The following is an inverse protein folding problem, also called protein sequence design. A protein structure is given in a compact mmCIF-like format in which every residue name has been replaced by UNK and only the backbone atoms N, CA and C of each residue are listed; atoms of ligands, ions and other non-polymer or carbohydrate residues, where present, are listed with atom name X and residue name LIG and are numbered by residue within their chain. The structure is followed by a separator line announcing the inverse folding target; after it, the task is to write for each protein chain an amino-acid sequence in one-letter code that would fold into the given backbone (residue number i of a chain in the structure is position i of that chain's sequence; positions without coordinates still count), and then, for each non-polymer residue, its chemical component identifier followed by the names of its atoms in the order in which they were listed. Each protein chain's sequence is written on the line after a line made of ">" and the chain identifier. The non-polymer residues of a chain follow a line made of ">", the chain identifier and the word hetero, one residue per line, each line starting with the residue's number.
data_IF_296863187989
#
_entry.id   IF_296863187989
#
_cell.length_a   1.000
_cell.length_b   1.000
_cell.length_c   1.000
_cell.angle_alpha   90.00
_cell.angle_beta   90.00
_cell.angle_gamma   90.00
#
_symmetry.space_group_name_H-M   'P 1'
#
loop_
_entity.id
_entity.type
_entity.pdbx_description
1 polymer ?
#
# COMPACT_ATOMS: atom_id res chain seq x y z
N UNK A 1 -1.62 -25.11 31.59
CA UNK A 1 -1.71 -23.98 30.32
C UNK A 1 -0.49 -23.49 29.71
N UNK A 2 -0.78 -23.58 28.12
CA UNK A 2 0.48 -22.82 27.22
C UNK A 2 0.28 -21.17 27.89
N UNK A 3 1.60 -20.96 27.26
CA UNK A 3 1.68 -19.20 27.47
C UNK A 3 1.26 -18.52 26.69
N UNK A 4 0.34 -17.48 26.49
CA UNK A 4 -0.02 -16.56 25.18
C UNK A 4 1.42 -16.46 24.58
N UNK A 5 1.76 -16.88 23.00
CA UNK A 5 2.91 -16.40 22.27
C UNK A 5 3.59 -17.11 22.53
N UNK A 6 3.73 -18.23 22.71
CA UNK A 6 5.16 -19.22 22.78
C UNK A 6 5.80 -19.69 21.40
N UNK A 7 6.49 -20.26 21.52
CA UNK A 7 7.28 -20.16 19.81
C UNK A 7 6.57 -21.15 19.09
N UNK A 8 5.24 -21.76 19.75
CA UNK A 8 4.48 -22.35 18.88
C UNK A 8 3.35 -21.34 18.57
N UNK A 9 3.42 -20.38 18.66
CA UNK A 9 1.89 -19.61 18.87
C UNK A 9 1.37 -20.05 17.18
N UNK A 10 0.10 -20.42 17.32
CA UNK A 10 -0.75 -21.09 15.98
C UNK A 10 -0.47 -22.28 15.67
N UNK A 11 0.56 -22.87 15.83
CA UNK A 11 1.25 -23.95 15.32
C UNK A 11 0.78 -25.41 16.46
N UNK A 12 -0.64 -25.65 15.23
CA UNK A 12 -1.33 -27.07 16.40
C UNK A 12 -0.79 -28.01 16.22
N UNK A 13 -0.39 -28.15 15.66
CA UNK A 13 0.44 -30.30 15.21
C UNK A 13 1.93 -30.32 14.43
N UNK A 14 2.69 -31.38 14.78
CA UNK A 14 3.94 -31.78 14.72
C UNK A 14 4.43 -30.97 13.28
N UNK A 15 3.37 -31.10 11.83
CA UNK A 15 4.13 -31.23 10.69
C UNK A 15 4.17 -29.63 10.38
N UNK A 16 3.43 -28.85 11.48
CA UNK A 16 3.15 -27.14 11.14
C UNK A 16 4.25 -26.80 12.03
N UNK A 17 4.92 -27.31 12.99
CA UNK A 17 5.94 -27.03 13.60
C UNK A 17 7.69 -27.45 13.27
N UNK A 18 7.53 -28.42 12.68
CA UNK A 18 8.16 -28.75 11.08
C UNK A 18 8.72 -27.09 10.29
N UNK A 19 7.66 -27.31 9.28
CA UNK A 19 7.45 -26.19 8.53
C UNK A 19 8.12 -25.36 8.76
N UNK A 20 7.59 -24.56 9.67
CA UNK A 20 7.71 -23.42 10.07
C UNK A 20 9.15 -23.16 10.40
N UNK A 21 9.47 -24.16 11.80
CA UNK A 21 11.04 -23.79 12.62
C UNK A 21 11.97 -23.99 11.47
N UNK A 22 12.01 -25.32 10.94
CA UNK A 22 13.11 -26.16 10.26
C UNK A 22 12.78 -25.22 8.82
N UNK A 23 12.07 -25.15 8.25
CA UNK A 23 11.81 -24.01 7.03
C UNK A 23 11.92 -22.46 6.65
N UNK A 24 10.29 -21.90 7.21
CA UNK A 24 10.02 -20.91 7.20
C UNK A 24 10.70 -19.82 8.30
N UNK A 25 10.63 -20.15 9.58
CA UNK A 25 11.44 -19.32 10.24
C UNK A 25 12.51 -18.22 9.81
N UNK A 26 13.26 -18.86 9.27
CA UNK A 26 14.71 -18.38 9.31
C UNK A 26 14.69 -17.21 8.17
N UNK A 27 13.56 -17.96 6.51
CA UNK A 27 13.55 -17.14 5.48
C UNK A 27 14.18 -15.60 5.36
N UNK A 28 14.49 -15.54 4.32
CA UNK A 28 14.15 -13.63 4.06
C UNK A 28 12.92 -13.25 4.19
N UNK A 29 12.66 -12.27 4.26
CA UNK A 29 11.98 -11.08 3.86
C UNK A 29 11.66 -10.65 2.43
N UNK A 30 11.33 -10.52 1.66
CA UNK A 30 10.79 -9.95 0.44
C UNK A 30 9.66 -9.37 0.86
N UNK A 31 9.43 -7.83 0.80
CA UNK A 31 8.49 -6.73 0.94
C UNK A 31 7.90 -6.49 -0.22
N UNK A 32 7.43 -7.05 -1.40
CA UNK A 32 7.00 -6.58 -2.52
C UNK A 32 6.30 -5.64 -2.64
N UNK A 33 5.59 -5.11 -1.83
CA UNK A 33 4.37 -4.16 -1.41
C UNK A 33 4.65 -3.35 -0.44
N UNK A 34 4.81 -2.02 0.18
CA UNK A 34 4.70 -1.59 1.29
C UNK A 34 4.92 0.18 1.24
N UNK A 35 4.38 0.23 2.38
CA UNK A 35 4.07 2.09 2.16
C UNK A 35 5.28 2.94 3.46
N UNK A 36 6.35 2.30 3.66
CA UNK A 36 7.20 2.57 4.35
C UNK A 36 8.22 4.26 3.42
N UNK A 37 8.07 5.20 5.06
CA UNK A 37 8.61 6.50 4.02
C UNK A 37 10.16 6.30 3.34
N UNK A 38 10.20 6.14 2.45
CA UNK A 38 11.78 6.48 1.41
C UNK A 38 13.05 7.33 2.06
N UNK A 39 12.11 8.45 2.46
CA UNK A 39 12.87 9.28 3.11
C UNK A 39 14.11 8.93 4.63
N UNK A 40 12.49 7.92 5.18
CA UNK A 40 12.85 7.84 6.57
C UNK A 40 13.70 6.74 6.89
N UNK A 41 13.84 5.65 5.76
CA UNK A 41 14.62 4.63 5.30
C UNK A 41 16.00 4.88 5.09
N UNK A 42 16.64 6.58 4.09
CA UNK A 42 17.43 7.13 3.80
C UNK A 42 18.11 7.52 5.26
N UNK A 43 17.34 8.40 5.87
CA UNK A 43 17.70 8.98 7.29
C UNK A 43 17.80 8.12 8.03
N UNK A 44 17.91 6.88 8.10
CA UNK A 44 17.88 6.20 9.22
C UNK A 44 17.41 6.61 10.58
N UNK A 45 16.23 6.83 10.31
CA UNK A 45 15.35 7.51 11.34
C UNK A 45 15.52 7.26 12.64
N UNK A 46 15.34 7.99 13.35
CA UNK A 46 15.65 8.09 15.67
C UNK A 46 13.91 7.88 15.90
N UNK A 47 13.41 7.28 16.30
CA UNK A 47 12.11 7.52 16.79
C UNK A 47 11.82 8.23 18.33
N UNK A 48 11.30 9.51 18.69
CA UNK A 48 11.52 10.03 20.18
C UNK A 48 11.25 8.75 21.17
N UNK A 49 10.00 8.07 20.49
CA UNK A 49 9.58 7.37 22.00
C UNK A 49 8.62 6.35 20.96
N UNK A 50 8.06 5.17 22.03
CA UNK A 50 7.11 4.32 21.07
C UNK A 50 5.91 4.49 21.07
N UNK A 51 5.40 5.70 20.71
CA UNK A 51 3.62 6.37 20.58
C UNK A 51 4.41 6.66 19.30
N UNK A 52 5.22 7.54 19.09
CA UNK A 52 5.91 8.00 17.57
C UNK A 52 6.03 6.80 16.75
N UNK A 53 6.17 5.89 17.19
CA UNK A 53 6.82 4.17 16.88
C UNK A 53 5.49 3.87 15.92
N UNK A 54 4.53 3.70 17.26
CA UNK A 54 3.43 2.71 16.79
C UNK A 54 2.54 3.52 16.37
N UNK A 55 1.73 4.40 17.14
CA UNK A 55 0.72 4.82 17.07
C UNK A 55 1.06 6.57 16.22
N UNK A 56 1.95 6.26 15.28
CA UNK A 56 1.58 7.63 14.06
C UNK A 56 1.35 6.84 13.16
N UNK A 57 1.24 5.39 13.33
CA UNK A 57 0.62 4.81 12.04
C UNK A 57 0.70 3.12 12.17
N UNK A 58 0.35 2.49 11.28
CA UNK A 58 -1.03 2.23 10.50
C UNK A 58 -2.10 2.59 11.21
N UNK A 59 -3.25 3.41 10.52
CA UNK A 59 -4.50 3.29 11.18
C UNK A 59 -5.46 2.36 11.91
N UNK A 60 -5.32 1.58 11.80
CA UNK A 60 -5.87 -0.09 12.43
C UNK A 60 -5.74 0.48 14.27
N UNK A 61 -4.86 1.08 14.36
CA UNK A 61 -4.16 1.25 15.85
C UNK A 61 -5.62 1.95 16.62
N UNK A 62 -5.75 3.76 15.46
CA UNK A 62 -6.91 4.31 15.60
C UNK A 62 -8.26 3.62 15.59
N UNK A 63 -8.52 2.91 14.31
CA UNK A 63 -9.90 2.36 14.35
C UNK A 63 -10.41 2.05 15.99
N UNK A 64 -9.11 1.03 16.40
CA UNK A 64 -9.42 0.46 17.50
C UNK A 64 -9.64 1.54 19.01
N UNK A 65 -9.08 1.93 18.87
CA UNK A 65 -8.99 3.04 19.83
C UNK A 65 -10.56 4.34 19.54
N UNK A 66 -10.94 4.29 18.12
CA UNK A 66 -11.82 5.26 18.06
C UNK A 66 -13.46 3.87 18.46
N UNK A 67 -13.45 2.96 18.10
CA UNK A 67 -14.32 2.04 18.78
C UNK A 67 -14.58 2.14 20.03
N UNK A 68 -13.59 1.74 21.07
CA UNK A 68 -13.34 2.16 22.32
C UNK A 68 -13.84 3.27 22.86
N UNK A 69 -14.17 4.54 22.30
CA UNK A 69 -14.59 5.66 22.60
C UNK A 69 -13.30 6.50 22.93
N UNK A 70 -12.55 6.60 22.46
CA UNK A 70 -11.24 7.32 23.35
C UNK A 70 -11.11 8.33 22.56
N UNK A 71 -11.47 9.41 22.97
CA UNK A 71 -11.34 10.62 22.28
C UNK A 71 -10.38 11.07 21.34
N UNK A 72 -10.53 11.77 20.19
CA UNK A 72 -9.57 12.02 18.90
C UNK A 72 -8.07 12.81 19.39
N UNK A 73 -8.40 13.59 20.45
CA UNK A 73 -7.16 14.29 21.18
C UNK A 73 -5.88 13.43 21.21
N UNK A 74 -6.45 12.02 22.01
CA UNK A 74 -5.61 11.00 22.61
C UNK A 74 -4.76 9.98 21.73
N UNK A 75 -5.41 10.33 19.79
CA UNK A 75 -5.54 9.43 19.06
C UNK A 75 -4.89 10.20 17.67
N UNK A 76 -4.91 11.44 17.29
CA UNK A 76 -3.97 11.80 15.97
C UNK A 76 -4.29 13.69 16.81
N UNK A 77 -4.20 13.90 17.86
CA UNK A 77 -4.76 15.29 18.80
C UNK A 77 -2.85 15.33 19.25
N UNK A 78 -2.92 16.48 19.82
CA UNK A 78 -1.36 17.31 20.14
C UNK A 78 -1.36 16.78 21.74
N UNK A 79 -1.99 15.79 22.41
CA UNK A 79 -2.26 15.11 23.98
C UNK A 79 -0.92 14.30 23.80
N UNK A 80 0.24 14.26 25.22
CA UNK A 80 1.28 13.82 25.66
C UNK A 80 1.35 12.09 24.86
N UNK A 81 2.22 12.13 24.55
CA UNK A 81 2.66 11.02 24.21
C UNK A 81 2.37 9.60 25.14
N UNK A 82 3.14 9.61 26.65
CA UNK A 82 2.77 8.48 27.23
C UNK A 82 1.35 8.58 27.48
N UNK A 83 0.35 9.85 27.43
CA UNK A 83 -1.25 9.54 27.57
C UNK A 83 -1.85 8.95 26.69
N UNK A 84 -1.31 9.17 25.20
CA UNK A 84 -1.65 8.35 24.22
C UNK A 84 -1.44 6.75 24.21
N UNK A 85 -0.38 7.12 24.26
CA UNK A 85 -0.04 5.10 24.88
C UNK A 85 -0.53 4.92 25.72
N UNK A 86 -0.95 5.24 27.55
CA UNK A 86 -1.37 4.50 27.92
C UNK A 86 -2.88 4.31 27.48
N UNK A 87 -3.58 5.41 26.89
CA UNK A 87 -4.93 5.29 26.11
C UNK A 87 -5.32 4.48 25.51
N UNK A 88 -4.16 3.73 24.51
CA UNK A 88 -4.08 2.94 24.05
C UNK A 88 -3.77 1.20 24.64
N UNK A 89 -3.20 1.65 25.78
CA UNK A 89 -3.01 0.41 26.52
C UNK A 89 -4.40 -0.05 27.50
N UNK A 90 -5.17 0.76 27.55
CA UNK A 90 -6.19 0.59 28.01
C UNK A 90 -7.35 -0.18 27.33
N UNK A 91 -7.04 0.36 25.94
CA UNK A 91 -7.86 -1.00 24.71
C UNK A 91 -7.67 -2.08 24.97
N UNK A 92 -6.35 -2.71 25.31
CA UNK A 92 -5.82 -3.60 24.83
C UNK A 92 -6.78 -4.92 25.52
N UNK A 93 -6.86 -4.80 26.62
CA UNK A 93 -7.76 -6.09 27.51
C UNK A 93 -9.03 -6.18 26.52
N UNK A 94 -10.05 -5.44 26.01
CA UNK A 94 -10.81 -5.50 24.87
C UNK A 94 -10.36 -6.35 23.37
N UNK A 95 -9.30 -6.04 23.00
CA UNK A 95 -9.17 -6.34 21.63
C UNK A 95 -8.50 -7.74 21.76
N UNK A 96 -9.09 -8.75 22.58
CA UNK A 96 -8.81 -10.06 22.32
C UNK A 96 -9.75 -10.91 21.43
N UNK A 97 -9.36 -11.04 20.27
CA UNK A 97 -9.87 -12.03 19.17
C UNK A 97 -9.14 -10.82 18.00
N UNK A 98 -9.49 -9.94 18.13
CA UNK A 98 -8.84 -8.63 17.31
C UNK A 98 -7.28 -9.30 16.60
N UNK A 99 -7.45 -8.97 15.53
CA UNK A 99 -5.52 -9.01 15.02
C UNK A 99 -4.39 -8.27 16.49
N UNK A 100 -4.36 -7.20 16.04
CA UNK A 100 -4.23 -6.33 16.65
C UNK A 100 -3.68 -6.25 17.92
N UNK A 101 -4.52 -7.84 18.64
CA UNK A 101 -3.89 -8.22 20.33
C UNK A 101 -2.64 -8.73 20.10
N UNK A 102 -2.56 -9.59 18.56
CA UNK A 102 -1.52 -10.71 18.21
C UNK A 102 -0.20 -9.32 17.87
N UNK A 103 -0.90 -8.55 16.69
CA UNK A 103 0.61 -7.46 16.38
C UNK A 103 1.30 -6.57 17.66
N UNK A 104 0.59 -6.58 18.91
CA UNK A 104 1.12 -5.25 19.58
C UNK A 104 2.11 -6.56 20.56
N UNK A 105 1.90 -7.44 20.64
CA UNK A 105 2.82 -8.13 21.69
C UNK A 105 3.66 -9.59 21.23
N UNK A 106 3.59 -9.26 19.59
CA UNK A 106 4.71 -10.23 18.65
C UNK A 106 5.43 -8.99 18.49
N UNK A 107 5.51 -7.77 18.19
CA UNK A 107 6.26 -6.34 17.90
C UNK A 107 6.79 -6.18 19.34
N UNK A 108 6.41 -6.25 20.05
CA UNK A 108 6.74 -6.12 21.71
C UNK A 108 8.04 -6.84 22.06
N UNK A 109 7.41 -8.85 21.99
CA UNK A 109 8.24 -9.58 21.68
C UNK A 109 9.82 -9.32 20.76
N UNK A 110 9.58 -9.24 19.90
CA UNK A 110 10.61 -9.13 18.40
C UNK A 110 11.55 -7.95 18.45
N UNK A 111 10.95 -6.77 18.76
CA UNK A 111 11.89 -5.49 18.42
C UNK A 111 11.96 -5.22 20.14
N UNK A 112 11.21 -5.48 21.05
CA UNK A 112 11.56 -5.22 22.29
C UNK A 112 12.03 -5.83 23.53
N UNK A 113 11.72 -7.23 23.28
CA UNK A 113 12.14 -8.76 23.91
C UNK A 113 11.08 -8.65 25.54
N UNK A 114 9.97 -8.07 24.98
CA UNK A 114 9.10 -7.70 26.06
C UNK A 114 8.09 -8.70 26.12
N UNK A 115 7.49 -9.79 26.86
CA UNK A 115 6.89 -11.00 26.97
C UNK A 115 5.57 -10.42 27.79
N UNK A 116 5.55 -9.29 28.25
CA UNK A 116 4.52 -8.87 28.85
C UNK A 116 3.16 -8.47 28.32
N UNK A 117 1.92 -8.73 29.05
CA UNK A 117 0.70 -8.14 28.30
C UNK A 117 0.08 -6.90 28.45
N UNK A 118 0.31 -5.99 27.12
CA UNK A 118 0.11 -4.71 27.10
C UNK A 118 -1.21 -4.58 28.28
N UNK A 119 -0.94 -3.68 29.00
CA UNK A 119 -2.50 -3.31 30.14
C UNK A 119 -2.45 -2.13 30.53
N UNK A 120 -3.35 -1.16 31.18
CA UNK A 120 -3.24 -0.22 32.42
C UNK A 120 -2.26 -0.15 33.25
N UNK A 121 -1.85 -1.36 33.69
CA UNK A 121 -1.41 -2.02 34.87
C UNK A 121 0.40 -2.02 34.27
N UNK A 122 0.46 -2.51 33.35
CA UNK A 122 2.00 -2.93 32.63
C UNK A 122 2.31 -1.65 31.47
N UNK A 123 1.52 -0.60 31.31
CA UNK A 123 1.74 0.13 30.48
C UNK A 123 3.21 1.27 30.50
N UNK A 124 3.14 1.40 31.70
CA UNK A 124 4.25 2.55 32.49
C UNK A 124 5.88 1.90 32.32
N UNK A 125 5.81 0.52 32.93
CA UNK A 125 7.14 -0.11 32.71
C UNK A 125 7.14 -0.62 31.45
N UNK A 126 6.15 -1.11 30.16
CA UNK A 126 6.71 -1.21 29.04
C UNK A 126 7.09 -0.33 28.06
N UNK A 127 6.39 0.78 28.39
CA UNK A 127 6.21 2.10 27.63
C UNK A 127 8.02 2.64 27.70
N UNK A 128 8.90 2.58 29.55
CA UNK A 128 10.40 2.76 29.61
C UNK A 128 10.93 2.06 28.96
N UNK A 129 10.75 0.58 29.09
CA UNK A 129 11.52 -0.32 28.63
C UNK A 129 11.77 -0.43 26.71
N UNK A 130 10.05 -0.12 26.20
CA UNK A 130 10.68 0.27 25.04
C UNK A 130 11.34 1.80 24.37
N UNK A 131 11.20 2.60 25.21
CA UNK A 131 11.99 3.71 24.92
C UNK A 131 13.16 3.81 25.63
N UNK A 132 13.84 2.77 26.13
CA UNK A 132 15.28 2.51 26.04
C UNK A 132 16.24 1.99 25.29
N UNK A 133 14.93 0.67 24.60
CA UNK A 133 15.15 0.04 23.46
C UNK A 133 15.50 1.17 22.40
N UNK A 134 15.08 1.91 22.09
CA UNK A 134 14.62 2.85 20.86
C UNK A 134 15.85 3.72 20.77
N UNK A 135 16.43 4.08 21.83
CA UNK A 135 17.68 4.61 22.01
C UNK A 135 18.83 3.99 20.58
N UNK A 136 18.56 2.53 20.62
CA UNK A 136 19.66 2.15 19.31
C UNK A 136 18.52 1.62 18.17
N UNK A 137 17.28 1.55 18.47
CA UNK A 137 16.49 0.96 17.45
C UNK A 137 16.04 2.46 16.28
N UNK A 138 17.08 2.23 15.33
CA UNK A 138 16.63 3.10 13.75
C UNK A 138 15.74 2.38 12.86
N UNK A 139 15.36 2.78 11.73
CA UNK A 139 14.38 2.17 10.66
C UNK A 139 15.60 1.25 10.37
N UNK A 140 16.61 1.29 9.43
CA UNK A 140 17.17 0.57 8.99
C UNK A 140 17.77 -0.57 9.87
N UNK A 141 17.98 -0.33 11.13
CA UNK A 141 18.29 -1.59 12.40
C UNK A 141 16.89 -2.24 12.34
N UNK A 142 15.72 -1.90 12.50
CA UNK A 142 14.03 -3.00 12.59
C UNK A 142 14.17 -3.10 11.60
N UNK A 143 14.80 -2.71 10.13
CA UNK A 143 14.58 -3.62 8.82
C UNK A 143 15.29 -4.67 8.99
N UNK A 144 16.56 -4.73 9.19
CA UNK A 144 17.74 -5.09 9.42
C UNK A 144 17.17 -6.67 10.45
N UNK A 145 16.62 -5.73 11.66
CA UNK A 145 16.66 -7.51 12.62
C UNK A 145 15.13 -8.30 12.02
N UNK A 146 14.48 -7.84 11.40
CA UNK A 146 13.44 -8.63 10.41
C UNK A 146 13.69 -9.64 9.04
N UNK A 147 15.22 -10.13 8.98
CA UNK A 147 15.73 -10.59 8.10
C UNK A 147 15.53 -10.52 6.41
N UNK A 148 14.79 -8.83 6.33
CA UNK A 148 14.58 -8.13 5.20
C UNK A 148 15.64 -7.76 4.15
N UNK A 149 15.47 -8.82 3.06
CA UNK A 149 16.14 -8.60 2.08
C UNK A 149 15.98 -7.41 0.79
N UNK A 150 14.67 -7.34 0.23
CA UNK A 150 14.27 -6.07 -0.49
C UNK A 150 12.81 -5.85 0.09
N UNK A 151 12.75 -4.63 -0.65
CA UNK A 151 11.50 -3.34 0.03
C UNK A 151 11.29 -2.60 -1.33
N UNK A 152 9.77 -2.85 -1.45
CA UNK A 152 9.07 -2.31 -2.83
C UNK A 152 8.16 -1.18 -2.05
N UNK A 153 8.70 0.08 -2.06
CA UNK A 153 8.01 1.24 -1.93
C UNK A 153 7.10 1.73 -2.66
N UNK A 154 6.04 2.45 -2.22
CA UNK A 154 4.58 2.93 -3.40
C UNK A 154 4.56 4.02 -3.77
N UNK A 155 5.27 4.36 -4.98
CA UNK A 155 5.86 5.87 -4.99
C UNK A 155 5.00 6.01 -6.32
N UNK A 156 4.85 7.93 -6.54
CA UNK A 156 4.20 8.58 -7.21
C UNK A 156 4.82 8.59 -8.80
N UNK A 157 3.92 8.48 -9.86
CA UNK A 157 4.76 8.80 -11.22
C UNK A 157 5.62 10.00 -11.22
N UNK A 158 4.73 11.38 -10.37
CA UNK A 158 5.63 12.78 -10.56
C UNK A 158 7.05 12.80 -9.76
N UNK A 159 7.58 11.39 -8.78
CA UNK A 159 8.19 11.72 -7.78
C UNK A 159 9.84 11.28 -8.70
N UNK A 160 10.79 12.20 -7.77
CA UNK A 160 12.14 12.58 -8.45
C UNK A 160 13.04 11.40 -8.02
N UNK A 161 12.62 10.50 -7.36
CA UNK A 161 12.69 8.94 -6.67
C UNK A 161 14.77 9.09 -6.10
N UNK A 162 15.06 10.39 -5.39
CA UNK A 162 16.07 11.22 -5.52
C UNK A 162 16.58 10.15 -3.95
N UNK A 163 15.96 9.45 -3.27
CA UNK A 163 16.14 8.83 -1.83
C UNK A 163 16.57 7.23 -2.23
N UNK A 164 16.08 6.59 -3.46
CA UNK A 164 16.09 5.60 -4.11
C UNK A 164 17.26 4.88 -5.18
N UNK A 165 17.34 6.39 -5.67
CA UNK A 165 19.29 6.51 -5.88
C UNK A 165 19.89 6.86 -5.40
N UNK A 166 19.93 7.42 -4.59
CA UNK A 166 20.84 7.35 -3.11
C UNK A 166 21.40 6.27 -2.07
N UNK A 167 20.09 5.49 -1.69
CA UNK A 167 19.77 4.78 -1.09
C UNK A 167 20.48 3.34 -2.34
N UNK A 168 20.51 3.23 -3.45
CA UNK A 168 21.24 2.04 -4.14
C UNK A 168 22.66 2.40 -4.17
N UNK A 169 23.21 3.56 -3.77
CA UNK A 169 25.05 4.51 -3.71
C UNK A 169 25.11 4.16 -2.61
N UNK A 170 24.42 3.93 -1.31
CA UNK A 170 24.95 3.28 -0.01
C UNK A 170 25.11 2.14 0.14
N UNK A 171 26.82 1.86 0.11
CA UNK A 171 27.08 1.06 0.52
C UNK A 171 27.04 0.00 2.20
N UNK A 172 26.39 0.95 2.86
CA UNK A 172 26.57 0.91 4.42
C UNK A 172 24.91 -0.13 4.94
N UNK A 173 23.89 -0.02 3.96
CA UNK A 173 22.76 -0.53 3.90
C UNK A 173 22.85 -1.59 3.03
N UNK A 174 22.56 -3.66 3.44
CA UNK A 174 22.32 -4.24 2.36
C UNK A 174 21.24 -5.11 1.61
N UNK A 175 20.02 -3.69 2.17
CA UNK A 175 18.96 -4.50 1.87
C UNK A 175 18.26 -3.48 0.44
N UNK A 176 17.95 -3.93 -0.05
CA UNK A 176 17.35 -3.32 -1.74
C UNK A 176 16.17 -3.03 -1.24
N UNK A 177 16.34 -1.75 -1.75
CA UNK A 177 14.88 -0.79 -1.64
C UNK A 177 14.52 -0.14 -3.25
N UNK A 178 13.67 -0.80 -3.92
CA UNK A 178 12.90 -0.01 -5.02
C UNK A 178 11.81 0.77 -5.17
N UNK A 179 11.42 1.32 -5.60
CA UNK A 179 9.97 1.98 -6.01
C UNK A 179 9.26 1.03 -7.06
N UNK A 180 7.79 1.20 -6.54
CA UNK A 180 6.69 0.52 -7.38
C UNK A 180 5.99 2.12 -8.03
N UNK A 181 5.41 1.21 -9.23
CA UNK A 181 5.15 2.46 -9.50
C UNK A 181 3.53 2.87 -9.45
N UNK A 182 2.92 3.88 -8.67
CA UNK A 182 1.78 3.78 -8.36
C UNK A 182 0.56 5.05 -9.33
N UNK A 183 -0.06 5.01 -10.36
CA UNK A 183 -0.21 5.97 -11.25
C UNK A 183 -1.90 6.40 -10.81
N UNK A 184 -2.37 6.53 -9.23
CA UNK A 184 -4.02 6.70 -9.76
C UNK A 184 -4.22 8.19 -9.63
N UNK A 185 -3.17 9.04 -9.37
CA UNK A 185 -4.09 10.46 -9.54
C UNK A 185 -4.05 10.91 -10.98
N UNK A 186 -3.24 9.56 -11.96
CA UNK A 186 -3.46 10.02 -13.53
C UNK A 186 -4.53 9.45 -14.23
N UNK A 187 -5.09 8.30 -13.18
CA UNK A 187 -6.64 7.49 -13.62
C UNK A 187 -7.66 7.68 -13.13
N UNK A 188 -7.72 8.68 -12.04
CA UNK A 188 -8.91 9.44 -11.05
C UNK A 188 -9.21 10.29 -11.87
N UNK A 189 -9.81 10.23 -13.37
CA UNK A 189 -10.02 12.01 -14.15
C UNK A 189 -11.37 12.25 -13.24
N UNK A 190 -12.25 11.88 -12.54
CA UNK A 190 -13.22 12.57 -11.90
C UNK A 190 -12.81 13.04 -10.56
N UNK A 191 -11.73 13.16 -10.08
CA UNK A 191 -11.48 13.97 -8.97
C UNK A 191 -10.68 15.46 -8.95
N UNK A 192 -11.67 16.17 -8.08
CA UNK A 192 -11.11 17.78 -8.74
C UNK A 192 -9.45 17.65 -8.63
N UNK A 193 -9.07 17.02 -7.92
CA UNK A 193 -7.29 16.97 -7.99
C UNK A 193 -6.29 16.44 -9.11
N UNK A 194 -7.10 16.38 -10.15
CA UNK A 194 -7.08 15.63 -11.53
C UNK A 194 -6.36 16.08 -12.44
N UNK A 195 -6.64 17.92 -12.27
CA UNK A 195 -6.05 18.78 -13.73
C UNK A 195 -5.11 19.33 -12.80
N UNK A 196 -4.87 19.50 -11.55
CA UNK A 196 -3.57 20.26 -10.98
C UNK A 196 -2.58 18.97 -10.85
N UNK A 197 -3.08 17.84 -10.70
CA UNK A 197 -2.11 16.67 -10.69
C UNK A 197 -1.60 16.71 -12.43
N UNK A 198 -2.08 16.48 -13.80
CA UNK A 198 -1.01 16.66 -14.56
C UNK A 198 -0.71 17.66 -15.12
N UNK A 199 -1.15 18.80 -14.58
CA UNK A 199 0.11 19.88 -14.96
C UNK A 199 1.40 19.53 -14.35
N UNK A 200 1.64 18.86 -13.14
CA UNK A 200 2.84 18.36 -12.28
C UNK A 200 3.06 17.29 -12.63
N UNK A 201 2.66 16.35 -13.47
CA UNK A 201 2.97 15.20 -14.60
C UNK A 201 3.81 15.77 -15.47
N UNK A 202 2.82 16.87 -16.57
CA UNK A 202 3.53 17.42 -17.48
C UNK A 202 4.70 18.03 -17.16
N UNK A 203 5.28 18.41 -15.82
CA UNK A 203 6.29 19.23 -15.72
C UNK A 203 7.53 17.62 -15.47
N UNK A 204 7.17 17.08 -14.70
CA UNK A 204 7.67 15.74 -14.71
C UNK A 204 8.05 15.14 -15.55
N UNK A 205 7.51 15.29 -16.30
CA UNK A 205 7.97 14.23 -17.91
C UNK A 205 8.54 15.31 -18.69
N UNK A 206 8.11 16.30 -18.66
CA UNK A 206 9.03 17.72 -19.65
C UNK A 206 8.15 17.27 -21.15
N UNK A 207 6.58 17.47 -20.67
CA UNK A 207 5.71 16.55 -21.68
C UNK A 207 4.55 18.37 -21.57
N UNK A 208 3.91 18.71 -22.91
CA UNK A 208 3.19 19.21 -22.53
C UNK A 208 2.06 18.78 -22.89
N UNK A 209 1.06 17.99 -21.62
CA UNK A 209 -0.39 17.16 -22.11
C UNK A 209 -1.49 18.40 -22.25
N UNK A 210 -2.02 18.21 -23.51
CA UNK A 210 -3.15 18.84 -24.07
C UNK A 210 -3.77 17.81 -24.71
N UNK A 211 -4.22 16.26 -24.92
CA UNK A 211 -4.42 15.00 -25.11
C UNK A 211 -4.35 13.67 -24.63
N UNK A 212 -5.21 12.97 -25.43
CA UNK A 212 -4.22 11.59 -25.10
C UNK A 212 -2.85 11.37 -25.40
N UNK A 213 -2.83 11.74 -26.20
CA UNK A 213 -1.56 11.26 -27.01
C UNK A 213 -0.33 11.43 -25.84
N UNK A 214 -0.69 13.01 -25.56
CA UNK A 214 1.16 13.63 -24.74
C UNK A 214 0.55 13.49 -23.49
N UNK A 215 -0.67 12.55 -23.11
CA UNK A 215 -0.72 12.02 -21.47
C UNK A 215 0.05 10.69 -21.57
N UNK A 216 -0.60 10.24 -22.36
CA UNK A 216 0.56 8.53 -22.83
C UNK A 216 2.00 8.49 -22.65
N UNK A 217 2.37 9.07 -23.73
CA UNK A 217 4.12 9.82 -23.94
C UNK A 217 4.45 10.06 -22.43
N UNK A 218 3.90 10.79 -21.50
CA UNK A 218 4.26 11.60 -20.29
C UNK A 218 3.85 10.04 -19.67
N UNK A 219 3.29 9.42 -19.20
CA UNK A 219 3.07 8.31 -18.51
C UNK A 219 4.40 7.23 -18.69
N UNK A 220 3.98 7.10 -20.81
CA UNK A 220 5.59 6.12 -20.76
C UNK A 220 6.91 7.09 -20.21
N UNK A 221 7.25 8.12 -20.25
CA UNK A 221 8.25 8.73 -20.11
C UNK A 221 8.84 8.09 -18.28
N UNK A 222 7.59 8.38 -17.68
CA UNK A 222 7.89 8.57 -16.05
C UNK A 222 7.97 6.57 -16.01
N UNK A 223 7.08 5.82 -16.40
CA UNK A 223 7.65 4.58 -16.58
C UNK A 223 9.30 4.03 -16.65
N UNK A 224 9.66 4.35 -17.85
CA UNK A 224 10.67 4.48 -18.36
C UNK A 224 12.05 4.90 -17.33
N UNK A 225 11.49 6.13 -17.32
CA UNK A 225 12.68 6.84 -15.52
C UNK A 225 12.25 5.60 -14.19
N UNK A 226 11.44 5.74 -14.09
CA UNK A 226 11.33 4.29 -12.33
C UNK A 226 12.12 3.28 -13.07
N UNK A 227 11.48 2.45 -14.32
CA UNK A 227 12.89 1.34 -14.90
C UNK A 227 14.14 1.60 -14.92
N UNK A 228 14.90 2.84 -15.33
CA UNK A 228 15.88 3.30 -14.96
C UNK A 228 16.48 3.11 -13.94
N UNK A 229 15.33 3.43 -12.63
CA UNK A 229 15.66 3.56 -11.22
C UNK A 229 15.80 1.84 -10.39
N UNK A 230 15.19 0.89 -11.41
CA UNK A 230 15.12 -0.68 -10.66
C UNK A 230 13.62 -0.86 -10.29
N UNK A 231 12.73 0.36 -10.96
CA UNK A 231 11.39 -0.15 -10.63
C UNK A 231 11.02 -1.39 -11.12
N UNK A 232 10.50 -2.52 -10.69
CA UNK A 232 10.06 -3.78 -11.43
C UNK A 232 8.56 -4.30 -11.09
N UNK A 233 7.57 -3.55 -10.85
CA UNK A 233 6.56 -3.21 -10.24
C UNK A 233 5.69 -2.10 -10.49
N UNK A 234 4.45 -2.32 -10.51
CA UNK A 234 3.32 -1.57 -10.18
C UNK A 234 2.34 -1.79 -9.31
N UNK A 235 1.69 -0.76 -9.12
CA UNK A 235 0.64 -0.70 -8.11
C UNK A 235 -0.62 -0.05 -8.86
N UNK A 236 -2.10 -0.45 -8.58
CA UNK A 236 -2.98 0.53 -9.13
C UNK A 236 -4.16 0.27 -7.61
N UNK A 237 -4.95 1.37 -7.28
CA UNK A 237 -6.62 1.13 -6.38
C UNK A 237 -7.01 1.35 -7.25
N UNK A 238 -8.27 0.69 -7.05
CA UNK A 238 -9.16 0.08 -8.11
C UNK A 238 -10.56 0.32 -6.96
N UNK A 239 -10.61 1.13 -6.48
CA UNK A 239 -12.01 1.63 -5.38
C UNK A 239 -13.23 0.89 -6.43
N UNK A 240 -13.26 0.82 -7.73
CA UNK A 240 -14.04 -0.13 -8.69
C UNK A 240 -13.52 -0.34 -9.90
N UNK A 241 -13.43 -1.42 -10.49
CA UNK A 241 -13.00 -1.48 -11.53
C UNK A 241 -13.93 -0.84 -12.59
N UNK A 242 -13.59 -0.06 -13.10
CA UNK A 242 -13.69 0.31 -14.45
C UNK A 242 -13.22 0.63 -15.78
N UNK A 243 -14.29 -0.21 -16.65
CA UNK A 243 -14.14 -0.35 -18.19
C UNK A 243 -14.62 -0.25 -19.20
N UNK A 244 -14.67 0.45 -20.15
CA UNK A 244 -15.67 0.24 -21.50
C UNK A 244 -14.70 0.81 -22.30
N UNK A 245 -15.00 0.07 -23.92
CA UNK A 245 -14.56 -0.12 -24.41
C UNK A 245 -14.10 1.59 -25.20
N UNK A 246 -13.52 2.13 -25.74
CA UNK A 246 -13.25 3.56 -26.81
C UNK A 246 -12.53 3.18 -27.48
N UNK A 247 -12.56 4.41 -28.53
CA UNK A 247 -11.51 4.64 -29.51
C UNK A 247 -10.56 5.55 -28.49
N UNK A 248 -9.64 5.80 -29.74
CA UNK A 248 -8.74 6.75 -29.09
C UNK A 248 -9.47 8.37 -29.39
N UNK A 249 -10.34 8.55 -29.99
CA UNK A 249 -10.64 9.95 -30.54
C UNK A 249 -12.04 10.37 -29.77
N UNK A 250 -12.61 9.06 -29.01
CA UNK A 250 -13.13 9.56 -27.39
C UNK A 250 -13.07 9.68 -26.87
N UNK A 251 -11.70 8.77 -26.36
CA UNK A 251 -10.83 9.61 -25.21
C UNK A 251 -10.32 10.89 -25.23
N UNK A 252 -9.52 10.91 -26.35
CA UNK A 252 -8.96 12.09 -26.29
C UNK A 252 -10.23 13.70 -26.47
N UNK A 253 -11.30 13.60 -26.64
CA UNK A 253 -11.91 14.46 -26.34
C UNK A 253 -12.47 14.20 -24.97
N UNK A 254 -12.63 13.55 -24.36
CA UNK A 254 -13.28 13.12 -22.96
C UNK A 254 -11.77 13.77 -22.38
N UNK A 255 -10.09 13.58 -22.32
CA UNK A 255 -9.29 14.22 -21.91
C UNK A 255 -9.09 15.88 -22.22
N UNK A 256 -9.56 16.31 -22.93
CA UNK A 256 -9.41 18.00 -23.45
C UNK A 256 -11.37 18.54 -22.95
N UNK A 257 -11.84 17.58 -22.52
CA UNK A 257 -12.95 18.31 -22.06
C UNK A 257 -12.45 18.19 -20.56
N UNK A 258 -12.42 17.19 -19.46
CA UNK A 258 -11.49 17.24 -18.36
C UNK A 258 -10.57 18.58 -18.06
N UNK A 259 -9.54 18.75 -19.09
CA UNK A 259 -8.68 19.71 -19.21
C UNK A 259 -8.83 21.06 -19.17
N UNK A 260 -10.34 21.02 -19.94
CA UNK A 260 -11.24 22.14 -19.70
C UNK A 260 -12.34 22.87 -18.72
N UNK A 261 -11.91 21.69 -17.50
CA UNK A 261 -12.85 21.79 -16.57
C UNK A 261 -14.03 21.67 -17.02
N UNK A 262 -14.96 20.95 -17.59
CA UNK A 262 -15.56 20.89 -17.82
C UNK A 262 -16.52 19.54 -16.97
N UNK A 263 -17.32 18.72 -16.60
CA UNK A 263 -17.70 17.27 -15.93
C UNK A 263 -17.80 16.25 -17.08
N UNK A 264 -17.62 15.01 -16.26
CA UNK A 264 -17.41 13.83 -16.98
C UNK A 264 -18.72 13.44 -16.59
N UNK A 265 -19.49 12.48 -18.04
CA UNK A 265 -20.17 11.36 -17.31
C UNK A 265 -19.44 10.18 -16.99
N UNK A 266 -20.51 9.08 -16.18
CA UNK A 266 -20.03 8.11 -15.88
C UNK A 266 -19.61 7.02 -16.90
N UNK A 267 -20.15 7.57 -17.67
CA UNK A 267 -19.40 6.48 -19.05
C UNK A 267 -17.94 6.59 -19.54
N UNK A 268 -18.43 8.34 -19.68
CA UNK A 268 -16.98 9.09 -20.10
C UNK A 268 -15.73 8.43 -19.15
N UNK A 269 -15.93 8.11 -18.06
CA UNK A 269 -14.75 8.08 -17.11
C UNK A 269 -14.51 6.03 -17.10
N UNK A 270 -15.33 6.01 -17.18
CA UNK A 270 -15.18 4.05 -17.61
C UNK A 270 -14.35 4.16 -18.82
N UNK A 271 -14.50 4.93 -19.65
CA UNK A 271 -13.27 4.65 -21.55
C UNK A 271 -12.35 5.16 -20.70
N UNK A 272 -12.09 6.29 -20.43
CA UNK A 272 -10.63 7.13 -19.52
C UNK A 272 -10.03 6.64 -18.94
N UNK A 273 -10.33 5.58 -17.69
CA UNK A 273 -9.78 4.80 -17.08
C UNK A 273 -9.41 3.35 -17.59
N UNK A 274 -10.38 3.05 -18.27
CA UNK A 274 -10.30 1.34 -19.48
C UNK A 274 -8.61 1.49 -20.41
N UNK A 275 -9.07 2.67 -20.95
CA UNK A 275 -8.18 3.04 -22.27
C UNK A 275 -6.94 3.59 -21.04
N UNK A 276 -6.38 4.08 -20.55
CA UNK A 276 -5.05 4.20 -18.97
C UNK A 276 -5.02 3.31 -19.05
N UNK A 277 -5.38 2.68 -18.15
CA UNK A 277 -5.24 0.73 -17.56
C UNK A 277 -4.57 -0.32 -18.54
N UNK A 278 -5.31 -0.29 -19.78
CA UNK A 278 -5.00 -1.12 -20.92
C UNK A 278 -3.33 -0.26 -21.25
N UNK A 279 -3.40 1.01 -21.95
CA UNK A 279 -1.91 1.20 -22.11
C UNK A 279 -0.70 1.41 -20.91
N UNK A 280 -1.29 1.82 -19.89
CA UNK A 280 -0.11 1.45 -18.99
C UNK A 280 0.11 -0.36 -18.77
N UNK A 281 -0.65 -1.17 -19.25
CA UNK A 281 -0.58 -2.52 -18.74
C UNK A 281 0.49 -2.90 -19.98
N UNK A 282 0.62 -2.23 -21.05
CA UNK A 282 1.50 -3.00 -22.44
C UNK A 282 2.81 -2.54 -22.13
N UNK A 283 2.93 -1.58 -21.18
CA UNK A 283 4.03 -0.19 -20.86
C UNK A 283 4.71 -1.58 -19.66
N UNK A 284 4.22 -2.13 -18.99
CA UNK A 284 4.37 -3.16 -18.02
C UNK A 284 5.12 -4.55 -18.46
N UNK A 285 4.16 -5.09 -19.47
CA UNK A 285 4.20 -6.14 -20.14
C UNK A 285 5.55 -6.06 -21.42
N UNK A 286 5.34 -4.82 -21.84
CA UNK A 286 6.96 -4.94 -22.67
C UNK A 286 8.40 -4.15 -21.57
N UNK A 287 8.50 -4.24 -20.57
CA UNK A 287 9.60 -4.18 -19.31
C UNK A 287 9.15 -5.12 -18.53
N UNK A 288 8.61 -6.37 -18.49
CA UNK A 288 8.55 -7.73 -18.02
C UNK A 288 8.16 -6.66 -16.36
N UNK A 289 7.39 -6.01 -16.09
CA UNK A 289 6.53 -5.65 -15.09
C UNK A 289 5.66 -6.59 -14.15
N UNK A 290 5.43 -7.07 -12.68
CA UNK A 290 4.80 -7.09 -11.95
C UNK A 290 3.34 -5.73 -12.29
N UNK A 291 2.18 -6.11 -12.56
CA UNK A 291 1.27 -5.19 -12.35
C UNK A 291 0.26 -5.90 -11.01
N UNK A 292 0.08 -4.95 -10.20
CA UNK A 292 -1.02 -5.16 -9.23
C UNK A 292 -2.06 -4.72 -9.19
N UNK A 293 -3.52 -4.96 -8.66
CA UNK A 293 -4.35 -4.03 -8.72
C UNK A 293 -4.80 -4.65 -7.50
N UNK A 294 -5.07 -3.38 -6.72
CA UNK A 294 -5.94 -3.52 -5.35
C UNK A 294 -7.48 -2.84 -5.64
N UNK A 295 -8.55 -4.01 -5.66
CA UNK A 295 -9.46 -4.23 -5.81
C UNK A 295 -10.64 -4.05 -4.61
N UNK A 296 -11.49 -2.60 -4.36
CA UNK A 296 -12.98 -2.71 -3.09
C UNK A 296 -12.44 -1.65 -2.12
N UNK A 297 -12.11 -0.68 -2.03
CA UNK A 297 -12.01 0.09 -1.19
C UNK A 297 -13.36 1.28 -1.56
N UNK A 298 -13.72 1.23 -0.11
CA UNK A 298 -14.79 2.44 -0.26
C UNK A 298 -14.33 3.56 0.64
N UNK A 299 -13.87 4.78 -0.05
CA UNK A 299 -12.96 5.59 0.75
C UNK A 299 -13.73 6.75 1.43
N UNK A 300 -13.13 7.19 2.71
CA UNK A 300 -13.57 8.51 2.69
C UNK A 300 -14.92 8.62 3.23
N UNK A 301 -15.41 8.02 3.84
CA UNK A 301 -17.23 7.43 3.99
C UNK A 301 -17.55 8.53 5.32
N UNK A 302 -16.48 9.03 6.03
CA UNK A 302 -17.04 10.35 6.75
C UNK A 302 -16.36 11.37 6.73
N UNK A 303 -17.41 12.24 6.13
CA UNK A 303 -17.33 13.92 5.82
C UNK A 303 -16.85 14.57 6.56
N UNK A 304 -17.11 14.44 7.93
CA UNK A 304 -16.54 15.05 9.34
C UNK A 304 -15.05 15.31 9.29
N UNK A 305 -14.55 13.58 9.23
CA UNK A 305 -13.18 13.07 9.70
C UNK A 305 -12.38 13.68 8.37
N UNK A 306 -13.28 13.73 7.28
CA UNK A 306 -11.98 14.14 5.85
C UNK A 306 -11.54 15.38 5.82
N UNK A 307 -12.90 16.25 6.39
CA UNK A 307 -12.83 17.91 6.40
C UNK A 307 -11.56 18.06 7.65
N UNK A 308 -11.20 17.32 8.87
CA UNK A 308 -10.72 17.49 10.31
C UNK A 308 -9.19 16.53 10.10
N UNK A 309 -8.89 15.80 9.17
CA UNK A 309 -7.70 14.78 9.10
C UNK A 309 -7.31 14.45 8.13
N UNK A 310 -8.49 14.74 6.80
CA UNK A 310 -8.05 14.28 5.53
C UNK A 310 -8.42 12.91 5.49
N UNK A 311 -7.46 12.53 3.80
CA UNK A 311 -7.94 10.73 3.65
C UNK A 311 -6.52 9.63 4.81
N UNK A 312 -6.88 8.45 4.15
CA UNK A 312 -5.60 7.27 5.05
C UNK A 312 -5.96 7.92 6.24
N UNK A 313 -6.90 7.99 7.27
CA UNK A 313 -6.83 8.32 8.77
C UNK A 313 -8.43 7.27 9.34
N UNK A 314 -7.76 6.59 8.40
CA UNK A 314 -9.07 4.69 9.14
C UNK A 314 -10.59 5.08 9.05
N UNK A 315 -10.69 5.74 7.96
CA UNK A 315 -12.44 5.93 7.95
C UNK A 315 -12.71 5.35 6.22
N UNK A 316 -12.29 4.53 5.95
CA UNK A 316 -11.94 3.57 4.73
C UNK A 316 -13.22 2.14 5.35
N UNK A 317 -13.47 1.64 4.33
CA UNK A 317 -14.55 0.47 4.45
C UNK A 317 -14.11 -0.50 3.04
N UNK A 318 -15.04 -1.57 3.23
CA UNK A 318 -15.09 -2.40 2.19
C UNK A 318 -15.95 -2.28 1.03
N UNK A 319 -15.79 -1.71 0.03
CA UNK A 319 -16.87 -1.96 -1.05
C UNK A 319 -17.29 -3.10 -1.69
N UNK A 320 -18.50 -3.31 -2.58
CA UNK A 320 -19.20 -3.95 -2.69
C UNK A 320 -20.04 -4.08 -3.76
N UNK A 321 -19.42 -3.15 -5.53
CA UNK A 321 -19.95 -2.81 -6.19
C UNK A 321 -19.35 -4.54 -6.87
N UNK A 322 -19.96 -5.10 -7.54
CA UNK A 322 -19.45 -6.45 -8.57
C UNK A 322 -18.85 -5.85 -9.76
N UNK A 323 -17.79 -5.96 -10.00
CA UNK A 323 -16.64 -5.97 -11.16
C UNK A 323 -16.54 -7.41 -12.36
N UNK A 324 -16.78 -8.42 -12.30
CA UNK A 324 -16.18 -9.74 -12.83
C UNK A 324 -15.94 -9.31 -14.10
N UNK A 325 -17.03 -9.02 -15.10
CA UNK A 325 -17.30 -8.63 -16.07
C UNK A 325 -16.14 -7.86 -16.86
N UNK A 326 -16.23 -6.43 -16.10
CA UNK A 326 -15.25 -5.40 -16.30
C UNK A 326 -13.69 -5.86 -15.89
N UNK A 327 -13.61 -6.17 -15.28
CA UNK A 327 -12.06 -7.16 -15.22
C UNK A 327 -11.42 -8.06 -16.05
N UNK A 328 -12.28 -9.11 -15.93
CA UNK A 328 -12.28 -9.99 -17.51
C UNK A 328 -11.85 -9.25 -19.21
N UNK A 329 -12.54 -8.10 -18.97
CA UNK A 329 -12.66 -7.45 -20.64
C UNK A 329 -11.23 -6.65 -20.41
N UNK A 330 -11.20 -6.07 -18.95
CA UNK A 330 -9.66 -5.44 -18.84
C UNK A 330 -8.47 -6.17 -19.07
N UNK A 331 -8.44 -7.32 -18.60
CA UNK A 331 -7.42 -8.36 -18.98
C UNK A 331 -7.36 -9.17 -19.99
N UNK A 332 -8.50 -9.26 -21.16
CA UNK A 332 -8.67 -10.01 -22.13
C UNK A 332 -8.11 -8.69 -23.17
N UNK A 333 -8.61 -7.67 -22.75
CA UNK A 333 -7.86 -6.35 -23.89
C UNK A 333 -6.08 -6.44 -23.94
N UNK A 334 -5.79 -7.10 -22.84
CA UNK A 334 -4.05 -6.91 -23.12
C UNK A 334 -3.71 -8.28 -23.48
N UNK A 335 -4.50 -9.56 -22.90
CA UNK A 335 -4.38 -10.86 -23.24
C UNK A 335 -4.72 -11.01 -24.77
N UNK A 336 -5.28 -10.84 -25.33
CA UNK A 336 -5.89 -10.22 -27.02
C UNK A 336 -4.71 -10.30 -27.77
N UNK A 337 -3.79 -9.53 -27.36
CA UNK A 337 -2.58 -9.03 -28.40
C UNK A 337 -0.97 -9.75 -27.92
N UNK A 338 -1.27 -11.02 -26.57
CA UNK A 338 -0.38 -11.12 -26.10
C UNK A 338 0.67 -9.86 -25.47
N UNK A 339 -0.24 -9.01 -24.52
CA UNK A 339 0.34 -7.61 -23.98
C UNK A 339 -0.31 -7.51 -22.63
N UNK A 340 -0.58 -8.99 -21.65
CA UNK A 340 -0.78 -8.87 -20.85
C UNK A 340 0.81 -9.13 -19.97
N UNK A 341 0.92 -8.18 -18.60
CA UNK A 341 1.93 -8.36 -17.59
C UNK A 341 1.71 -9.84 -16.90
N UNK A 342 2.73 -9.73 -15.89
CA UNK A 342 2.52 -10.77 -14.88
C UNK A 342 1.20 -9.85 -13.33
N UNK A 343 0.44 -10.19 -13.42
CA UNK A 343 -0.63 -9.38 -12.71
C UNK A 343 -1.10 -9.87 -11.74
N UNK A 344 -1.17 -9.77 -10.74
CA UNK A 344 -1.45 -9.85 -9.01
C UNK A 344 -3.02 -9.04 -8.74
N UNK A 345 -3.91 -10.01 -8.34
CA UNK A 345 -5.04 -9.66 -8.10
C UNK A 345 -5.49 -9.58 -6.39
N UNK A 346 -5.71 -8.25 -6.18
CA UNK A 346 -6.21 -8.32 -4.81
C UNK A 346 -7.58 -7.66 -4.46
N UNK A 347 -8.79 -8.43 -3.74
CA UNK A 347 -9.87 -7.77 -3.37
C UNK A 347 -10.06 -7.80 -2.05
N UNK A 348 -10.50 -6.56 -1.71
CA UNK A 348 -10.84 -5.84 0.04
C UNK A 348 -11.73 -6.57 0.55
N UNK A 349 -13.19 -6.85 -0.49
CA UNK A 349 -14.17 -7.86 0.15
C UNK A 349 -13.70 -9.25 -0.28
N UNK A 350 -13.70 -10.16 0.96
CA UNK A 350 -14.03 -11.76 1.00
C UNK A 350 -14.85 -12.29 0.14
N UNK A 351 -15.62 -12.07 0.07
CA UNK A 351 -16.56 -12.60 -1.26
C UNK A 351 -16.15 -12.33 -2.65
N UNK A 352 -15.35 -12.04 -2.95
CA UNK A 352 -14.91 -11.51 -4.34
C UNK A 352 -13.68 -12.66 -4.50
N UNK A 353 -13.51 -13.28 -3.41
CA UNK A 353 -11.87 -14.33 -3.56
C UNK A 353 -12.25 -15.16 -4.57
N UNK A 354 -13.22 -16.19 -4.72
CA UNK A 354 -13.40 -17.28 -5.58
C UNK A 354 -13.84 -16.25 -7.12
N UNK A 355 -14.42 -14.94 -6.98
CA UNK A 355 -14.38 -14.48 -8.26
C UNK A 355 -13.00 -14.04 -8.87
N UNK A 356 -11.81 -13.74 -7.76
CA UNK A 356 -10.57 -13.53 -7.93
C UNK A 356 -9.90 -14.82 -8.72
N UNK A 357 -10.00 -15.80 -7.86
CA UNK A 357 -9.03 -17.00 -8.14
C UNK A 357 -9.49 -17.72 -9.38
N UNK A 358 -10.98 -17.30 -9.66
CA UNK A 358 -11.40 -18.21 -10.98
C UNK A 358 -11.05 -17.37 -12.51
N UNK A 359 -10.70 -15.61 -12.42
CA UNK A 359 -10.69 -15.22 -13.47
C UNK A 359 -9.15 -15.11 -13.74
N UNK A 360 -8.08 -15.31 -12.69
CA UNK A 360 -6.69 -15.46 -12.95
C UNK A 360 -6.16 -16.87 -13.85
N UNK A 361 -7.07 -18.05 -13.41
CA UNK A 361 -7.08 -18.83 -14.36
C UNK A 361 -7.11 -19.34 -15.71
N UNK A 362 -8.37 -17.63 -16.10
CA UNK A 362 -8.68 -17.49 -17.59
C UNK A 362 -6.87 -17.19 -18.18
N UNK A 363 -6.41 -16.20 -17.61
CA UNK A 363 -5.11 -15.82 -18.22
C UNK A 363 -3.65 -16.32 -18.12
N UNK A 364 -3.91 -17.50 -18.09
CA UNK A 364 -2.29 -18.46 -17.32
C UNK A 364 -1.53 -18.75 -18.72
N UNK A 365 -0.27 -18.32 -18.77
CA UNK A 365 0.38 -18.68 -20.04
C UNK A 365 1.65 -19.56 -19.70
N UNK A 366 2.07 -20.45 -20.94
CA UNK A 366 3.39 -21.22 -20.78
C UNK A 366 5.06 -20.30 -20.49
N UNK A 367 5.44 -20.67 -19.95
CA UNK A 367 6.78 -20.48 -19.24
C UNK A 367 7.11 -19.49 -18.15
N UNK A 368 5.48 -19.08 -17.39
CA UNK A 368 6.15 -18.18 -16.11
C UNK A 368 5.20 -19.71 -14.97
N UNK A 369 5.81 -19.40 -13.96
CA UNK A 369 4.90 -20.42 -13.22
C UNK A 369 3.75 -19.33 -12.21
N UNK A 370 2.75 -19.24 -12.77
CA UNK A 370 2.26 -18.19 -12.12
C UNK A 370 0.43 -19.02 -11.11
#
# INVERSE_FOLDING_TARGET
>A
MKKFMDKDFVLRNETAKTLYHDYAENMPIFDYHCHLPIQEIYEDRKFSNITECWLGGDHYKWRLMREMGVDESYITGDKDDYEKFLKYAEVMPYAIGNPIFHWTHLELQRYFDINEILSPKTAKEIFDKCNEKLQTLTARKMITMSNVKRIFTTDDPIDDLRFHKLLKEDKSFEVEVVPAFRPDKAINIELPTYVPYIAKLADAANVKIDGIDSLCEALTKRIEFFDSVGCVCSDHALDVVMFAPATKEQVDKIVKKALGGDDLTQHEIEQYKGYILVHLGRQYARLHWVQQYHIGALRNNSARYMRELGPDTGFDAIEDRTFAKKLSMLLDTLDGTNELPKTILYCLNPRDNEVLATIMNCFQQAGVVG
#
